data_IF_127594391080
#
_entry.id   IF_127594391080
#
_cell.length_a   1.000
_cell.length_b   1.000
_cell.length_c   1.000
_cell.angle_alpha   90.00
_cell.angle_beta   90.00
_cell.angle_gamma   90.00
#
_symmetry.space_group_name_H-M   'P 1'
#
loop_
_entity.id
_entity.type
_entity.pdbx_description
1 polymer ?
#
# COMPACT_ATOMS: atom_id res chain seq x y z
N UNK A 1 3.48 16.81 -12.53
CA UNK A 1 4.93 16.21 -11.29
C UNK A 1 3.14 15.17 -10.76
N UNK A 2 2.01 14.48 -11.27
CA UNK A 2 0.67 14.11 -10.99
C UNK A 2 0.77 12.65 -11.45
N UNK A 3 1.34 11.75 -11.78
CA UNK A 3 0.78 10.79 -12.34
C UNK A 3 1.71 9.63 -12.20
N UNK A 4 2.41 9.56 -10.86
CA UNK A 4 3.52 8.23 -9.88
C UNK A 4 2.35 6.95 -9.05
N UNK A 5 1.44 7.67 -9.22
CA UNK A 5 0.43 6.33 -8.63
C UNK A 5 0.56 5.31 -8.92
N UNK A 6 0.43 5.45 -10.84
CA UNK A 6 0.12 3.75 -11.05
C UNK A 6 1.69 3.28 -11.05
N UNK A 7 2.63 3.61 -10.73
CA UNK A 7 4.09 3.40 -10.88
C UNK A 7 4.16 2.63 -8.75
N UNK A 8 3.83 3.51 -8.39
CA UNK A 8 3.83 3.28 -6.70
C UNK A 8 2.72 1.93 -6.61
N UNK A 9 1.88 1.80 -7.06
CA UNK A 9 0.37 0.79 -6.85
C UNK A 9 1.26 -0.64 -7.31
N UNK A 10 1.78 -0.81 -8.69
CA UNK A 10 2.85 -2.08 -9.46
C UNK A 10 3.90 -2.32 -8.72
N UNK A 11 4.66 -1.26 -8.14
CA UNK A 11 5.90 -1.76 -7.28
C UNK A 11 4.61 -2.22 -5.83
N UNK A 12 3.96 -1.41 -5.35
CA UNK A 12 3.69 -2.54 -3.86
C UNK A 12 2.56 -3.80 -4.27
N UNK A 13 1.60 -4.06 -5.57
CA UNK A 13 1.38 -5.04 -5.79
C UNK A 13 2.58 -6.37 -6.18
N UNK A 14 3.80 -6.07 -6.82
CA UNK A 14 4.91 -6.85 -7.28
C UNK A 14 5.55 -7.20 -5.78
N UNK A 15 5.12 -6.72 -4.94
CA UNK A 15 6.31 -7.01 -3.76
C UNK A 15 5.58 -7.75 -2.84
N UNK A 16 4.07 -7.66 -2.92
CA UNK A 16 3.54 -8.16 -1.77
C UNK A 16 2.45 -9.51 -2.47
N UNK A 17 2.74 -9.22 -4.36
CA UNK A 17 2.89 -10.82 -4.72
C UNK A 17 4.27 -12.00 -4.53
N UNK A 18 5.10 -11.30 -3.73
CA UNK A 18 6.14 -12.23 -3.24
C UNK A 18 6.55 -12.59 -2.07
N UNK A 19 6.13 -11.11 -1.18
CA UNK A 19 6.61 -11.22 0.45
C UNK A 19 5.16 -10.80 1.32
N UNK A 20 5.43 -10.58 2.17
CA UNK A 20 4.25 -10.42 3.18
C UNK A 20 4.19 -9.04 3.45
N UNK A 21 4.95 -7.90 3.22
CA UNK A 21 4.99 -6.85 3.33
C UNK A 21 6.09 -5.94 2.12
N UNK A 22 5.77 -4.85 2.38
CA UNK A 22 5.93 -3.41 1.31
C UNK A 22 6.17 -2.35 2.35
N UNK A 23 7.59 -1.70 1.96
CA UNK A 23 7.91 -0.56 2.74
C UNK A 23 8.42 0.14 1.84
N UNK A 24 7.44 1.57 1.94
CA UNK A 24 7.55 2.99 1.02
C UNK A 24 8.28 3.90 1.71
N UNK A 25 9.88 4.04 1.74
CA UNK A 25 10.61 5.21 2.28
C UNK A 25 10.90 6.07 0.93
N UNK A 26 10.66 5.60 -0.28
CA UNK A 26 11.30 6.95 -1.22
C UNK A 26 10.48 8.36 -0.69
N UNK A 27 11.41 9.52 -0.59
CA UNK A 27 10.37 10.58 -0.67
C UNK A 27 9.59 11.18 -1.80
N UNK A 28 9.73 10.85 -3.14
CA UNK A 28 8.80 10.78 -4.22
C UNK A 28 7.51 9.65 -4.15
N UNK A 29 7.66 8.60 -3.76
CA UNK A 29 6.75 7.62 -3.31
C UNK A 29 5.73 8.15 -1.92
N UNK A 30 6.62 8.30 -0.87
CA UNK A 30 5.43 9.34 0.03
C UNK A 30 5.45 10.35 -0.23
N UNK A 31 5.36 11.35 -1.44
CA UNK A 31 4.94 12.61 -1.69
C UNK A 31 3.28 12.05 -2.32
N UNK A 32 3.58 11.05 -2.98
CA UNK A 32 2.54 10.53 -3.85
C UNK A 32 1.29 9.91 -2.86
N UNK A 33 2.01 8.88 -1.63
CA UNK A 33 1.05 8.16 -1.20
C UNK A 33 0.52 9.55 -0.04
N UNK A 34 1.15 10.35 0.12
CA UNK A 34 0.99 11.49 1.27
C UNK A 34 0.04 12.41 0.61
N UNK A 35 0.11 12.44 -0.39
CA UNK A 35 -1.73 13.09 -1.57
C UNK A 35 -2.43 12.85 -0.62
N UNK A 36 -2.82 11.72 -0.40
CA UNK A 36 -4.30 11.01 -0.04
C UNK A 36 -4.59 11.61 1.48
N UNK A 37 -5.33 11.90 2.01
CA UNK A 37 -5.98 11.99 3.21
C UNK A 37 -5.76 10.09 3.98
N UNK A 38 -5.79 10.43 5.09
CA UNK A 38 -5.30 8.70 5.74
C UNK A 38 -6.74 8.01 5.26
N UNK A 39 -7.72 7.91 5.57
CA UNK A 39 -9.06 7.20 4.91
C UNK A 39 -9.24 6.88 3.54
N UNK A 40 -8.53 7.78 2.27
CA UNK A 40 -8.19 7.73 1.32
C UNK A 40 -6.89 6.78 1.15
N UNK A 41 -6.12 6.66 1.49
CA UNK A 41 -4.95 5.58 1.58
C UNK A 41 -5.54 4.47 1.93
N UNK A 42 -6.46 4.26 2.55
CA UNK A 42 -6.59 2.83 3.75
C UNK A 42 -7.43 2.49 2.52
N UNK A 43 -8.50 3.30 2.06
CA UNK A 43 -8.87 2.89 1.21
C UNK A 43 -8.65 1.88 -0.06
N UNK A 44 -7.73 2.73 -0.38
CA UNK A 44 -6.94 2.69 -1.55
C UNK A 44 -6.31 1.03 -1.39
N UNK A 45 -5.61 0.78 -0.46
CA UNK A 45 -5.06 -0.62 0.01
C UNK A 45 -6.22 -2.11 0.33
N UNK A 46 -7.38 -1.15 1.16
CA UNK A 46 -8.31 -2.12 1.20
C UNK A 46 -8.91 -2.62 -0.44
N UNK A 47 -9.11 -1.56 -1.74
CA UNK A 47 -9.89 -1.65 -2.78
C UNK A 47 -8.47 -2.76 -3.36
N UNK A 48 -7.37 -3.04 -2.91
CA UNK A 48 -6.16 -3.87 -3.45
C UNK A 48 -6.01 -5.09 -2.75
N UNK A 49 -7.08 -5.34 -1.65
CA UNK A 49 -6.71 -6.44 -1.00
C UNK A 49 -5.29 -6.35 -0.05
N UNK A 50 -4.73 -5.16 0.10
CA UNK A 50 -3.29 -5.17 1.40
C UNK A 50 -3.96 -4.36 2.57
N UNK A 51 -3.56 -4.63 3.68
CA UNK A 51 -3.44 -3.47 5.02
C UNK A 51 -2.25 -2.25 4.80
N UNK A 52 -2.14 -1.27 5.66
CA UNK A 52 -1.87 -0.01 5.28
C UNK A 52 -1.38 0.66 6.94
N UNK A 53 0.25 0.76 7.00
CA UNK A 53 0.61 1.54 8.50
C UNK A 53 1.02 2.75 8.00
N UNK A 54 0.77 4.01 8.18
CA UNK A 54 1.63 5.17 8.18
C UNK A 54 2.38 5.65 9.90
N UNK A 55 3.05 5.75 9.23
CA UNK A 55 3.97 6.41 11.04
C UNK A 55 3.83 8.03 11.23
N UNK A 56 3.73 7.89 12.03
CA UNK A 56 3.57 9.53 12.55
C UNK A 56 5.01 9.89 12.56
N UNK A 57 4.87 10.99 11.54
CA UNK A 57 6.37 11.80 10.63
C UNK A 57 6.58 11.35 9.44
N UNK A 58 5.96 10.97 8.85
CA UNK A 58 5.42 10.77 7.08
C UNK A 58 6.48 10.10 6.38
N UNK A 59 7.72 9.31 7.24
CA UNK A 59 9.06 9.01 6.16
C UNK A 59 8.90 7.43 5.71
N UNK A 60 7.40 7.13 6.24
CA UNK A 60 7.72 5.13 6.17
C UNK A 60 6.01 5.35 6.13
N UNK A 61 5.75 4.60 5.23
CA UNK A 61 3.95 3.74 4.80
C UNK A 61 5.06 2.15 4.56
N UNK A 62 3.76 1.53 5.36
CA UNK A 62 4.38 0.16 5.29
C UNK A 62 2.98 -0.59 4.86
N UNK A 63 3.02 -1.00 3.87
CA UNK A 63 1.56 -2.25 2.93
C UNK A 63 1.89 -3.90 3.61
N UNK A 64 0.73 -4.88 3.75
CA UNK A 64 0.59 -5.76 4.26
C UNK A 64 0.29 -6.84 3.01
N UNK A 65 0.46 -7.44 2.67
CA UNK A 65 -0.30 -8.61 2.38
C UNK A 65 -1.52 -9.49 3.13
N UNK A 66 -3.02 -9.04 2.96
CA UNK A 66 -4.09 -8.92 3.72
C UNK A 66 -4.13 -11.00 3.61
N UNK A 67 -3.52 -11.55 4.05
CA UNK A 67 -3.14 -12.76 4.03
C UNK A 67 -4.63 -14.02 4.54
N UNK A 68 -4.72 -12.90 5.30
CA UNK A 68 -6.58 -12.90 6.07
C UNK A 68 -8.08 -13.31 5.02
N UNK A 69 -7.78 -12.19 4.37
CA UNK A 69 -8.65 -11.39 2.69
C UNK A 69 -8.68 -12.57 1.96
N UNK A 70 -7.09 -13.15 1.49
CA UNK A 70 -6.98 -14.14 0.58
C UNK A 70 -6.99 -15.42 0.86
N UNK A 71 -7.06 -15.53 1.89
CA UNK A 71 -7.36 -17.36 3.03
C UNK A 71 -9.15 -16.84 2.79
N UNK A 72 -9.85 -16.12 3.01
CA UNK A 72 -11.46 -16.04 2.81
C UNK A 72 -11.95 -15.77 1.55
N UNK A 73 -10.86 -15.74 0.37
CA UNK A 73 -11.28 -15.87 -1.01
C UNK A 73 -10.88 -17.49 -1.73
N UNK A 74 -9.81 -18.19 -1.23
CA UNK A 74 -9.73 -18.98 -1.46
C UNK A 74 -10.47 -20.25 -0.68
N UNK A 75 -11.57 -19.74 0.44
CA UNK A 75 -12.18 -21.22 1.34
C UNK A 75 -13.99 -20.60 0.68
N UNK A 76 -13.91 -19.94 -0.40
CA UNK A 76 -15.49 -19.77 -0.75
C UNK A 76 -15.92 -20.44 -1.95
#
# INVERSE_FOLDING_TARGET
MLDNLPAVERKISTVLGIRPECFITHPAELAVLNSMSPGELEKFAIDHGWNVVSRIGGRQIEFYNDAAARLALEES
#
